data_IF_806058728247
#
_entry.id   IF_806058728247
#
_cell.length_a   1.000
_cell.length_b   1.000
_cell.length_c   1.000
_cell.angle_alpha   90.00
_cell.angle_beta   90.00
_cell.angle_gamma   90.00
#
_symmetry.space_group_name_H-M   'P 1'
#
loop_
_entity.id
_entity.type
_entity.pdbx_description
1 polymer ?
#
# COMPACT_ATOMS: atom_id res chain seq x y z
N UNK A 1 -50.41 21.90 -17.81
CA UNK A 1 -50.53 20.85 -17.49
C UNK A 1 -50.21 19.84 -18.20
N UNK A 2 -49.01 19.27 -18.18
CA UNK A 2 -48.66 17.92 -18.37
C UNK A 2 -47.20 17.69 -17.97
N UNK A 3 -47.19 16.62 -17.19
CA UNK A 3 -45.77 16.56 -16.43
C UNK A 3 -45.52 14.99 -17.31
N UNK A 4 -44.08 15.24 -17.26
CA UNK A 4 -43.36 13.72 -17.97
C UNK A 4 -41.77 13.97 -17.73
N UNK A 5 -41.43 13.78 -16.56
CA UNK A 5 -40.29 13.17 -16.26
C UNK A 5 -39.24 13.24 -17.22
N UNK A 6 -38.30 14.18 -16.71
CA UNK A 6 -36.86 13.78 -17.32
C UNK A 6 -36.25 12.12 -16.73
N UNK A 7 -36.34 11.28 -17.61
CA UNK A 7 -35.51 10.21 -17.39
C UNK A 7 -34.20 10.45 -16.77
N UNK A 8 -33.57 10.80 -15.88
CA UNK A 8 -32.12 10.78 -15.73
C UNK A 8 -31.18 9.31 -16.19
N UNK A 9 -30.90 9.61 -17.20
CA UNK A 9 -29.97 8.63 -18.13
C UNK A 9 -28.83 8.30 -17.15
N UNK A 10 -28.64 7.23 -15.90
CA UNK A 10 -27.81 6.76 -14.77
C UNK A 10 -26.28 6.36 -15.64
N UNK A 11 -25.57 7.45 -15.51
CA UNK A 11 -24.25 7.58 -16.34
C UNK A 11 -23.62 6.31 -15.64
N UNK A 12 -23.22 5.37 -16.02
CA UNK A 12 -22.55 4.20 -16.28
C UNK A 12 -21.30 4.46 -15.43
N UNK A 13 -21.07 4.52 -14.12
CA UNK A 13 -19.29 5.10 -14.11
C UNK A 13 -18.46 3.52 -14.45
N UNK A 14 -17.78 3.70 -15.54
CA UNK A 14 -16.97 2.44 -15.93
C UNK A 14 -15.60 2.27 -14.93
N UNK A 15 -15.39 1.46 -14.32
CA UNK A 15 -14.83 0.85 -13.65
C UNK A 15 -13.68 0.23 -13.90
N UNK A 16 -12.39 0.32 -14.05
CA UNK A 16 -11.17 0.00 -14.91
C UNK A 16 -10.41 -0.80 -13.99
N UNK A 17 -10.18 -1.99 -14.20
CA UNK A 17 -9.06 -2.88 -13.76
C UNK A 17 -10.19 -4.56 -13.00
N UNK A 18 -10.56 -4.69 -13.62
CA UNK A 18 -10.82 -6.33 -13.19
C UNK A 18 -9.97 -7.25 -13.42
N UNK A 19 -9.31 -8.12 -13.06
CA UNK A 19 -8.04 -9.18 -13.86
C UNK A 19 -8.96 -10.25 -14.48
N UNK A 20 -8.24 -10.38 -16.04
CA UNK A 20 -8.97 -11.38 -16.65
C UNK A 20 -8.98 -12.74 -16.02
N UNK A 21 -10.14 -13.34 -15.62
CA UNK A 21 -10.41 -14.63 -15.63
C UNK A 21 -9.42 -15.80 -16.58
N UNK A 22 -8.68 -16.52 -16.54
CA UNK A 22 -7.84 -16.93 -17.71
C UNK A 22 -8.67 -18.64 -17.98
N UNK A 23 -9.42 -18.78 -18.68
CA UNK A 23 -9.86 -19.76 -18.88
C UNK A 23 -8.98 -20.87 -18.82
N UNK A 24 -8.91 -22.04 -17.92
CA UNK A 24 -8.52 -23.44 -18.19
C UNK A 24 -8.85 -23.91 -19.20
N UNK A 25 -8.22 -24.15 -20.32
CA UNK A 25 -8.22 -25.19 -21.15
C UNK A 25 -7.95 -26.12 -20.70
N UNK A 26 -8.42 -27.63 -20.87
CA UNK A 26 -8.22 -28.40 -20.83
C UNK A 26 -7.61 -29.21 -21.81
N UNK A 27 -6.33 -29.95 -21.88
CA UNK A 27 -5.57 -30.82 -22.68
C UNK A 27 -4.56 -31.39 -22.04
N UNK A 28 -4.76 -32.73 -21.75
CA UNK A 28 -4.27 -33.72 -21.42
C UNK A 28 -3.12 -33.78 -22.69
N UNK A 29 -2.00 -34.26 -23.04
CA UNK A 29 -1.47 -35.83 -21.82
C UNK A 29 0.13 -35.57 -21.86
N UNK A 30 1.13 -36.03 -21.11
CA UNK A 30 2.81 -36.08 -21.27
C UNK A 30 3.64 -35.60 -21.80
N UNK A 31 4.35 -35.26 -20.73
CA UNK A 31 6.18 -35.56 -20.32
C UNK A 31 6.53 -36.16 -19.33
N UNK A 32 6.32 -37.47 -18.52
CA UNK A 32 7.54 -37.66 -17.36
C UNK A 32 8.49 -37.49 -18.05
N UNK A 33 9.35 -36.27 -17.22
CA UNK A 33 11.03 -36.30 -16.99
C UNK A 33 11.02 -36.83 -15.71
N UNK A 34 11.11 -38.21 -15.64
CA UNK A 34 11.80 -38.66 -14.28
C UNK A 34 12.56 -38.04 -13.64
N UNK A 35 11.69 -38.14 -12.51
CA UNK A 35 12.53 -37.36 -11.31
C UNK A 35 13.42 -38.59 -11.09
N UNK A 36 14.53 -38.22 -10.02
CA UNK A 36 15.64 -39.02 -9.87
C UNK A 36 15.20 -39.00 -7.95
N UNK A 37 15.01 -40.31 -8.09
CA UNK A 37 14.97 -41.29 -6.74
C UNK A 37 15.94 -41.06 -5.44
N UNK A 38 15.56 -40.48 -4.71
CA UNK A 38 16.86 -40.49 -3.79
C UNK A 38 16.92 -41.44 -3.09
N UNK A 39 18.15 -41.74 -3.62
CA UNK A 39 18.96 -43.57 -3.17
C UNK A 39 19.52 -42.98 -1.90
N UNK A 40 18.68 -43.24 -0.13
CA UNK A 40 19.30 -43.42 1.05
C UNK A 40 21.05 -43.89 0.85
N UNK A 41 21.92 -43.05 0.49
CA UNK A 41 23.07 -43.50 1.48
C UNK A 41 22.95 -43.03 2.89
N UNK A 42 22.50 -43.55 3.73
CA UNK A 42 22.78 -44.05 5.34
C UNK A 42 24.07 -43.71 5.76
N UNK A 43 24.88 -42.45 6.26
CA UNK A 43 25.90 -42.79 6.80
C UNK A 43 26.93 -41.27 6.11
N UNK A 44 26.47 -40.17 6.63
CA UNK A 44 26.84 -40.16 8.07
C UNK A 44 26.06 -38.80 9.30
N UNK A 45 25.13 -39.41 9.73
CA UNK A 45 24.83 -38.48 10.96
C UNK A 45 25.95 -38.58 11.97
N UNK A 46 26.40 -37.42 11.78
CA UNK A 46 27.43 -37.22 12.78
C UNK A 46 26.64 -37.67 14.25
N UNK A 47 27.40 -38.15 15.32
CA UNK A 47 27.22 -38.89 16.39
C UNK A 47 27.66 -37.67 17.49
N UNK A 48 26.25 -37.25 18.37
CA UNK A 48 26.86 -35.94 19.24
C UNK A 48 25.88 -36.30 20.36
N UNK A 49 25.21 -37.65 20.07
CA UNK A 49 24.51 -38.07 22.01
C UNK A 49 25.29 -37.52 22.47
N UNK A 50 25.10 -36.63 23.92
CA UNK A 50 25.57 -36.75 25.06
C UNK A 50 26.30 -35.51 25.93
N UNK A 51 25.59 -34.31 25.37
CA UNK A 51 26.07 -33.04 25.91
C UNK A 51 24.42 -32.52 26.07
N UNK A 52 23.41 -32.94 26.83
CA UNK A 52 22.25 -32.27 27.78
C UNK A 52 22.40 -30.82 27.60
N UNK A 53 21.83 -29.89 27.14
CA UNK A 53 21.89 -28.44 27.76
C UNK A 53 21.72 -28.10 29.03
N UNK A 54 22.26 -28.82 30.23
CA UNK A 54 22.12 -28.43 31.18
C UNK A 54 21.13 -27.17 31.64
N UNK A 55 22.02 -26.31 30.87
CA UNK A 55 21.00 -24.80 30.75
C UNK A 55 21.51 -23.94 29.52
N UNK A 56 20.69 -23.90 28.95
CA UNK A 56 20.36 -22.83 27.31
C UNK A 56 20.83 -21.21 27.84
N UNK A 57 21.44 -20.10 26.83
CA UNK A 57 21.44 -19.14 26.95
C UNK A 57 19.60 -18.57 26.49
N UNK A 58 19.53 -17.58 27.72
CA UNK A 58 17.82 -17.26 27.82
C UNK A 58 17.35 -15.77 26.68
N UNK A 59 18.60 -15.08 26.56
CA UNK A 59 18.75 -14.22 25.27
C UNK A 59 19.75 -13.51 25.12
N UNK A 60 19.68 -12.99 23.48
CA UNK A 60 21.01 -12.27 23.15
C UNK A 60 20.51 -11.09 22.08
N UNK A 61 21.28 -10.20 22.07
CA UNK A 61 20.69 -9.53 21.39
C UNK A 61 22.18 -9.17 19.72
N UNK A 62 22.95 -10.19 20.15
CA UNK A 62 24.64 -10.10 19.19
C UNK A 62 24.45 -9.59 18.34
N UNK A 63 23.55 -9.94 17.35
CA UNK A 63 23.40 -10.03 15.70
C UNK A 63 22.76 -9.61 15.16
N UNK A 64 21.88 -8.72 16.23
CA UNK A 64 20.91 -8.00 15.67
C UNK A 64 21.10 -6.80 15.07
N UNK A 65 21.76 -5.89 15.41
CA UNK A 65 22.39 -5.10 14.94
C UNK A 65 22.85 -4.79 13.46
N UNK A 66 23.68 -6.19 13.54
CA UNK A 66 24.69 -6.19 11.87
C UNK A 66 23.21 -6.44 11.33
N UNK A 67 22.44 -7.12 11.45
CA UNK A 67 20.97 -7.20 10.58
C UNK A 67 20.73 -6.08 10.21
N UNK A 68 20.06 -5.60 11.11
CA UNK A 68 19.38 -4.16 10.88
C UNK A 68 20.57 -2.89 9.79
N UNK A 69 21.46 -3.00 9.82
CA UNK A 69 22.07 -2.54 9.30
C UNK A 69 23.01 -3.05 7.37
N UNK A 70 22.62 -4.11 7.45
CA UNK A 70 22.73 -4.75 6.14
C UNK A 70 22.50 -3.92 4.97
N UNK A 71 20.47 -3.78 5.41
CA UNK A 71 20.08 -3.11 4.54
C UNK A 71 19.82 -0.95 4.77
N UNK A 72 20.58 -0.68 5.96
CA UNK A 72 20.27 0.51 6.69
C UNK A 72 19.46 0.63 7.24
N UNK A 73 19.48 0.99 8.59
CA UNK A 73 18.37 1.61 9.01
C UNK A 73 17.75 2.95 8.59
N UNK A 74 16.49 3.44 7.36
CA UNK A 74 16.35 4.05 6.95
C UNK A 74 15.60 4.91 7.66
N UNK A 75 15.54 6.29 7.86
CA UNK A 75 14.69 7.23 8.22
C UNK A 75 13.26 7.19 7.76
N UNK A 76 12.04 7.96 8.34
CA UNK A 76 10.89 7.76 7.09
C UNK A 76 11.27 8.61 6.46
N UNK A 77 10.51 8.88 5.19
CA UNK A 77 10.65 10.08 4.10
C UNK A 77 9.64 11.34 4.57
N UNK A 78 9.98 12.18 4.41
CA UNK A 78 9.66 13.34 4.90
C UNK A 78 8.79 13.98 3.59
N UNK A 79 7.61 14.20 4.00
CA UNK A 79 6.66 14.94 2.42
C UNK A 79 6.57 16.40 2.90
N UNK A 80 6.40 17.45 1.47
CA UNK A 80 6.24 18.80 1.91
C UNK A 80 5.21 18.92 2.39
N UNK A 81 3.66 17.95 2.21
CA UNK A 81 2.71 18.06 2.65
C UNK A 81 2.05 16.88 3.26
N UNK A 82 2.47 16.60 4.37
CA UNK A 82 1.52 15.76 5.46
C UNK A 82 -0.24 15.51 5.15
N UNK A 83 -0.41 14.72 5.69
CA UNK A 83 -1.96 14.28 5.93
C UNK A 83 -2.84 15.07 6.80
N UNK A 84 -3.85 15.27 7.15
CA UNK A 84 -4.40 16.30 7.98
C UNK A 84 -5.54 14.94 8.92
N UNK A 85 -4.99 13.70 8.98
CA UNK A 85 -5.50 12.79 9.51
C UNK A 85 -5.25 13.12 10.83
N UNK A 86 -6.25 12.79 12.25
CA UNK A 86 -6.05 13.23 13.54
C UNK A 86 -6.12 14.64 13.80
N UNK A 87 -6.61 15.85 13.11
CA UNK A 87 -7.02 16.63 13.15
C UNK A 87 -7.98 17.33 13.95
N UNK A 88 -8.75 17.85 14.61
CA UNK A 88 -10.07 18.15 15.66
C UNK A 88 -10.93 18.10 14.30
N UNK A 89 -12.17 17.39 14.47
CA UNK A 89 -13.16 17.18 13.71
C UNK A 89 -14.06 18.84 13.08
N UNK A 90 -13.72 19.68 14.23
CA UNK A 90 -14.69 20.70 14.28
C UNK A 90 -13.70 21.59 13.49
N UNK A 91 -12.12 21.88 13.77
CA UNK A 91 -11.53 22.68 12.30
C UNK A 91 -11.49 21.97 11.19
N UNK A 92 -11.67 21.08 11.30
CA UNK A 92 -11.57 20.19 9.68
C UNK A 92 -13.17 20.65 8.91
N UNK A 93 -14.00 20.77 9.61
CA UNK A 93 -15.40 21.30 9.30
C UNK A 93 -15.18 22.37 8.43
N UNK A 94 -14.77 23.52 9.37
CA UNK A 94 -14.64 24.74 9.00
C UNK A 94 -13.94 24.75 7.74
N UNK A 95 -12.23 24.36 8.31
CA UNK A 95 -11.52 23.92 6.88
C UNK A 95 -11.82 23.52 5.57
N UNK A 96 -12.96 22.96 5.31
CA UNK A 96 -13.81 22.50 4.07
C UNK A 96 -14.48 23.22 3.42
N UNK A 97 -15.06 23.68 4.66
CA UNK A 97 -15.59 24.99 3.69
C UNK A 97 -15.70 26.26 3.49
N UNK A 98 -14.31 27.20 4.00
CA UNK A 98 -14.20 28.13 3.64
C UNK A 98 -12.95 27.74 2.13
N UNK A 99 -12.36 26.31 2.15
CA UNK A 99 -11.85 25.68 1.15
C UNK A 99 -13.09 25.68 -0.27
N UNK A 100 -14.03 25.49 0.14
CA UNK A 100 -15.17 24.88 -0.86
C UNK A 100 -15.75 25.97 -0.74
N UNK A 101 -16.11 27.21 -0.89
CA UNK A 101 -16.67 28.59 -1.02
C UNK A 101 -15.61 29.82 -1.71
N UNK A 102 -13.83 29.46 -1.59
CA UNK A 102 -13.33 30.14 -2.18
C UNK A 102 -13.70 30.62 -3.78
N UNK A 103 -14.35 29.87 -4.42
CA UNK A 103 -14.62 30.14 -5.70
C UNK A 103 -14.75 31.76 -5.99
N UNK A 104 -16.28 31.68 -5.00
CA UNK A 104 -17.55 32.66 -4.80
C UNK A 104 -16.38 34.26 -5.13
N UNK A 105 -15.17 34.27 -4.11
CA UNK A 105 -14.29 35.28 -3.93
C UNK A 105 -13.80 35.90 -5.51
N UNK A 106 -13.49 34.81 -6.38
CA UNK A 106 -12.37 34.72 -7.18
C UNK A 106 -12.18 36.09 -8.25
N UNK A 107 -13.15 36.08 -8.32
CA UNK A 107 -13.64 37.88 -9.19
C UNK A 107 -12.63 39.28 -8.34
N UNK A 108 -13.16 38.95 -7.25
CA UNK A 108 -13.03 40.05 -6.32
C UNK A 108 -11.46 40.13 -6.46
N UNK A 109 -10.69 38.57 -6.17
CA UNK A 109 -9.49 38.71 -5.78
C UNK A 109 -8.66 39.23 -7.00
N UNK A 110 -9.12 38.54 -8.35
CA UNK A 110 -8.50 38.57 -9.65
C UNK A 110 -7.70 40.47 -9.94
N UNK A 111 -9.37 41.28 -9.73
CA UNK A 111 -9.24 42.63 -9.96
C UNK A 111 -8.44 43.72 -8.58
N UNK A 112 -8.49 42.81 -7.67
CA UNK A 112 -7.53 43.13 -6.53
C UNK A 112 -6.23 43.06 -6.91
N UNK A 113 -5.64 42.25 -7.48
CA UNK A 113 -4.23 41.66 -7.58
C UNK A 113 -4.09 42.11 -8.78
N UNK A 114 -4.73 42.68 -9.93
CA UNK A 114 -4.65 43.09 -11.10
C UNK A 114 -4.63 44.80 -10.69
N UNK A 115 -4.83 45.23 -9.84
CA UNK A 115 -4.72 46.70 -9.59
C UNK A 115 -3.56 46.60 -8.46
N UNK A 116 -3.13 45.82 -7.50
CA UNK A 116 -2.06 45.43 -6.96
C UNK A 116 -0.44 45.64 -8.13
N UNK A 117 -0.92 44.73 -9.32
CA UNK A 117 0.27 44.81 -9.95
C UNK A 117 0.71 46.35 -10.84
N UNK A 118 -0.39 46.79 -10.81
CA UNK A 118 0.04 48.22 -11.36
C UNK A 118 0.44 49.45 -10.56
N UNK A 119 0.52 48.87 -9.08
CA UNK A 119 1.09 50.33 -8.53
C UNK A 119 2.79 49.55 -8.34
#
# INVERSE_FOLDING_TARGET
MMRRSFRCGRYRLQVPGAPARQRRSSTLLKRARSLPSPRASAAALNQSAGLIMAKSKNHTTHNQSRKWHRNGIKKPRSQRYESLKGVDPKFMRNMRFAKKHNKKGFKKMQANAALQSKK
#
